data_IF_065845373651
#
_entry.id   IF_065845373651
#
_cell.length_a   1.000
_cell.length_b   1.000
_cell.length_c   1.000
_cell.angle_alpha   90.00
_cell.angle_beta   90.00
_cell.angle_gamma   90.00
#
_symmetry.space_group_name_H-M   'P 1'
#
loop_
_entity.id
_entity.type
_entity.pdbx_description
1 polymer ?
#
# COMPACT_ATOMS: atom_id res chain seq x y z
N UNK A 1 -0.58 11.49 14.40
CA UNK A 1 0.02 11.12 13.22
C UNK A 1 1.99 10.55 13.29
N UNK A 2 1.87 9.47 12.86
CA UNK A 2 3.15 8.78 12.79
C UNK A 2 3.88 9.73 11.16
N UNK A 3 5.01 10.21 10.85
CA UNK A 3 5.92 10.94 9.79
C UNK A 3 6.89 9.81 9.84
N UNK A 4 7.07 9.52 8.29
CA UNK A 4 8.46 8.95 7.86
C UNK A 4 8.52 9.59 6.87
N UNK A 5 9.98 9.83 6.64
CA UNK A 5 10.50 10.04 4.94
C UNK A 5 11.59 9.12 4.91
N UNK A 6 11.38 8.03 4.12
CA UNK A 6 12.38 7.19 3.46
C UNK A 6 12.16 6.08 2.41
N UNK A 7 12.76 5.43 1.66
CA UNK A 7 12.57 4.67 0.62
C UNK A 7 11.72 3.58 0.91
N UNK A 8 10.61 3.52 0.31
CA UNK A 8 9.53 2.30 0.40
C UNK A 8 9.33 1.94 -1.10
N UNK A 9 8.79 0.46 -0.86
CA UNK A 9 8.24 0.18 -1.77
C UNK A 9 6.96 0.29 -2.25
N UNK A 10 6.66 0.55 -3.59
CA UNK A 10 5.26 1.61 -3.47
C UNK A 10 5.17 1.69 -4.95
N UNK A 11 3.91 0.88 -5.61
CA UNK A 11 3.15 0.84 -7.20
C UNK A 11 1.72 1.67 -6.96
N UNK A 12 1.76 2.06 -8.53
CA UNK A 12 0.28 2.84 -8.61
C UNK A 12 -0.43 2.04 -9.18
N UNK A 13 -1.72 1.83 -8.99
CA UNK A 13 -2.52 0.75 -10.08
C UNK A 13 -4.04 1.72 -10.54
N UNK A 14 -3.40 1.62 -11.63
CA UNK A 14 -3.84 2.81 -12.47
C UNK A 14 -5.93 1.77 -12.62
N UNK A 15 -5.99 0.71 -12.20
CA UNK A 15 -7.17 0.10 -12.90
C UNK A 15 -8.42 0.49 -11.82
N UNK A 16 -7.86 0.82 -10.43
CA UNK A 16 -8.58 1.05 -9.39
C UNK A 16 -8.36 2.32 -8.75
N UNK A 17 -7.29 3.36 -9.44
CA UNK A 17 -7.25 4.37 -8.89
C UNK A 17 -6.41 4.39 -7.28
N UNK A 18 -6.09 3.63 -7.31
CA UNK A 18 -5.69 3.08 -5.47
C UNK A 18 -3.69 3.18 -6.06
N UNK A 19 -3.10 2.94 -4.92
CA UNK A 19 -1.65 3.67 -4.69
C UNK A 19 -1.04 2.16 -3.39
N UNK A 20 -0.52 1.10 -3.72
CA UNK A 20 -0.01 0.80 -2.73
C UNK A 20 1.43 0.93 -2.20
N UNK A 21 1.64 0.95 -0.57
CA UNK A 21 2.28 1.06 0.16
C UNK A 21 3.04 -0.39 0.81
N UNK A 22 4.10 -0.72 1.25
CA UNK A 22 4.87 -2.03 1.73
C UNK A 22 5.78 -1.02 2.95
N UNK A 23 5.66 -1.66 3.77
CA UNK A 23 6.30 -1.38 4.88
C UNK A 23 6.87 -2.87 5.75
N UNK A 24 8.61 -2.78 5.58
CA UNK A 24 8.80 -3.54 6.16
C UNK A 24 8.76 -3.90 7.63
N UNK A 25 8.54 -4.54 8.88
CA UNK A 25 8.69 -4.54 9.97
C UNK A 25 10.18 -5.29 10.27
N UNK A 26 10.19 -4.94 11.83
CA UNK A 26 11.74 -5.44 12.00
C UNK A 26 12.05 -6.70 11.98
N UNK A 27 13.21 -7.22 10.93
CA UNK A 27 13.92 -8.45 10.67
C UNK A 27 13.32 -8.44 9.19
N UNK A 28 11.96 -7.93 8.39
CA UNK A 28 11.44 -8.40 7.50
C UNK A 28 11.03 -9.46 7.10
N UNK A 29 10.83 -10.31 8.19
CA UNK A 29 9.78 -11.50 8.45
C UNK A 29 8.66 -11.59 7.94
N UNK A 30 8.13 -10.19 8.41
CA UNK A 30 6.50 -9.28 7.99
C UNK A 30 6.90 -7.91 7.65
N UNK A 31 6.18 -7.90 6.31
CA UNK A 31 5.36 -6.57 6.04
C UNK A 31 4.39 -6.18 5.59
N UNK A 32 3.69 -4.99 6.12
CA UNK A 32 2.29 -4.04 6.35
C UNK A 32 2.17 -4.16 4.87
N UNK A 33 1.18 -4.16 4.45
CA UNK A 33 0.49 -3.74 2.78
C UNK A 33 -0.58 -2.93 3.25
N UNK A 34 -0.41 -1.65 2.65
CA UNK A 34 -1.39 -0.66 2.69
C UNK A 34 -1.79 -0.13 1.33
N UNK A 35 -2.91 -0.42 1.42
CA UNK A 35 -3.73 -0.35 -0.25
C UNK A 35 -4.41 1.51 0.46
N UNK A 36 -4.23 2.11 -0.67
CA UNK A 36 -4.75 3.28 -0.72
C UNK A 36 -5.16 4.47 -1.48
N UNK A 37 -6.49 4.10 -1.79
CA UNK A 37 -7.11 4.79 -2.87
C UNK A 37 -7.08 6.46 -2.98
N UNK A 38 -6.98 6.53 -4.06
CA UNK A 38 -6.96 7.90 -4.37
C UNK A 38 -8.47 8.66 -3.80
N UNK A 39 -8.52 10.51 -3.75
CA UNK A 39 -9.89 11.13 -3.15
C UNK A 39 -10.88 11.00 -4.25
N UNK A 40 -10.57 10.58 -5.51
CA UNK A 40 -11.83 10.33 -6.28
C UNK A 40 -11.90 8.61 -6.21
N UNK A 41 -11.55 8.21 -5.19
CA UNK A 41 -12.21 6.32 -5.43
C UNK A 41 -12.62 6.04 -3.90
N UNK A 42 -13.99 5.46 -4.49
CA UNK A 42 -14.32 5.17 -3.01
C UNK A 42 -13.98 3.42 -2.59
N UNK A 43 -13.59 3.84 -1.45
CA UNK A 43 -13.05 2.21 -0.80
C UNK A 43 -13.66 1.00 -0.62
N UNK A 44 -15.38 0.68 -1.21
CA UNK A 44 -16.16 -0.24 -2.03
C UNK A 44 -15.62 -0.13 -2.98
N UNK A 45 -15.17 0.11 -3.86
CA UNK A 45 -14.91 0.06 -5.44
C UNK A 45 -13.54 -1.00 -5.54
N UNK A 46 -12.63 -0.35 -4.21
CA UNK A 46 -11.44 -0.93 -3.87
C UNK A 46 -11.80 -2.70 -3.48
N UNK A 47 -12.53 -2.62 -2.83
CA UNK A 47 -12.60 -4.10 -2.12
C UNK A 47 -13.27 -5.10 -2.96
N UNK A 48 -14.08 -4.33 -3.81
CA UNK A 48 -14.68 -5.47 -4.76
C UNK A 48 -13.67 -5.60 -5.69
N UNK A 49 -13.15 -5.26 -6.09
CA UNK A 49 -11.72 -5.36 -6.85
C UNK A 49 -10.76 -6.02 -6.49
N UNK A 50 -10.73 -6.37 -5.28
CA UNK A 50 -9.34 -6.64 -4.62
C UNK A 50 -9.94 -8.32 -4.33
N UNK A 51 -9.02 -8.89 -5.66
CA UNK A 51 -9.23 -10.23 -5.24
C UNK A 51 -7.86 -10.90 -5.39
N UNK A 52 -7.78 -11.98 -4.68
CA UNK A 52 -6.71 -12.93 -4.06
C UNK A 52 -5.47 -12.73 -5.49
N UNK A 53 -5.29 -13.18 -6.26
CA UNK A 53 -4.96 -13.00 -7.76
C UNK A 53 -4.65 -11.55 -8.06
N UNK A 54 -5.41 -10.52 -7.83
CA UNK A 54 -4.53 -9.41 -8.55
C UNK A 54 -3.92 -8.41 -7.16
N UNK A 55 -4.25 -8.93 -6.36
CA UNK A 55 -3.72 -8.71 -4.61
C UNK A 55 -1.60 -9.02 -5.08
N UNK A 56 -2.03 -10.36 -5.17
CA UNK A 56 -0.42 -11.19 -5.70
C UNK A 56 0.01 -10.68 -6.84
N UNK A 57 -0.39 -10.30 -7.78
CA UNK A 57 0.24 -9.35 -8.90
C UNK A 57 0.79 -7.99 -8.46
N UNK A 58 -0.10 -7.16 -7.73
CA UNK A 58 0.37 -5.73 -7.46
C UNK A 58 1.53 -6.18 -6.39
N UNK A 59 1.09 -7.12 -5.31
CA UNK A 59 2.36 -6.70 -4.38
C UNK A 59 3.43 -7.72 -4.69
N UNK A 60 3.86 -8.22 -6.35
CA UNK A 60 5.09 -8.99 -7.30
C UNK A 60 5.82 -8.11 -7.16
N UNK A 61 7.22 -8.23 -6.31
CA UNK A 61 8.45 -7.11 -6.62
C UNK A 61 8.88 -6.59 -8.33
N UNK A 62 8.23 -7.09 -9.12
CA UNK A 62 8.71 -6.62 -10.46
C UNK A 62 7.74 -4.98 -10.48
N UNK A 63 6.95 -5.39 -9.95
CA UNK A 63 5.43 -3.99 -9.97
C UNK A 63 5.67 -2.85 -8.96
N UNK A 64 6.77 -3.37 -7.89
CA UNK A 64 6.60 -2.34 -7.05
C UNK A 64 8.03 -1.43 -7.17
N UNK A 65 8.01 -0.55 -7.28
CA UNK A 65 9.24 0.38 -7.11
C UNK A 65 9.73 0.82 -6.17
N UNK A 66 11.09 0.84 -5.84
CA UNK A 66 11.65 1.65 -4.98
C UNK A 66 11.71 2.95 -5.13
N UNK A 67 11.15 3.66 -4.16
CA UNK A 67 10.83 5.24 -4.03
C UNK A 67 11.13 6.18 -2.84
N UNK A 68 11.33 6.73 -2.78
CA UNK A 68 11.85 7.93 -1.51
C UNK A 68 10.02 8.79 -1.67
N UNK A 69 9.40 8.03 -0.11
CA UNK A 69 8.53 8.44 -0.20
C UNK A 69 8.05 9.40 1.26
N UNK A 70 6.83 10.28 1.34
CA UNK A 70 6.69 10.58 2.72
C UNK A 70 5.47 9.75 3.42
N UNK A 71 5.71 9.21 4.18
CA UNK A 71 4.80 8.30 4.89
C UNK A 71 3.93 8.63 6.17
N UNK A 72 2.59 9.32 6.11
CA UNK A 72 2.17 9.98 7.08
C UNK A 72 1.39 8.61 7.38
N UNK A 73 1.00 8.26 8.94
CA UNK A 73 0.37 6.71 9.03
C UNK A 73 -0.57 7.26 10.53
N UNK A 74 -1.65 7.42 10.50
CA UNK A 74 -2.87 7.78 11.46
C UNK A 74 -2.40 6.59 12.95
N UNK A 75 -2.18 7.04 14.28
CA UNK A 75 -1.80 5.98 15.13
C UNK A 75 -3.15 5.27 15.57
N UNK A 76 -3.30 4.21 15.10
CA UNK A 76 -4.49 3.43 15.47
C UNK A 76 -4.60 2.11 16.28
N UNK A 77 -5.12 1.71 17.29
CA UNK A 77 -5.49 0.62 17.59
C UNK A 77 -6.55 -0.01 17.06
N UNK A 78 -6.52 -1.37 16.30
CA UNK A 78 -7.64 -2.27 16.17
C UNK A 78 -8.47 -3.23 17.11
N UNK A 79 -9.44 -3.35 17.33
CA UNK A 79 -9.73 -3.52 18.30
C UNK A 79 -10.64 -4.89 17.58
#
# INVERSE_FOLDING_TARGET
MIYNWSTFKTACIAEICSQILVLPYVGQELNMVILLPFESTDLITVEKALTYEKFVAWTTPDVLAEVEAEVFLPCFTLE
#
